data_IF_034715325989
#
_entry.id   IF_034715325989
#
_cell.length_a   1.000
_cell.length_b   1.000
_cell.length_c   1.000
_cell.angle_alpha   90.00
_cell.angle_beta   90.00
_cell.angle_gamma   90.00
#
_symmetry.space_group_name_H-M   'P 1'
#
loop_
_entity.id
_entity.type
_entity.pdbx_description
1 polymer ?
#
# COMPACT_ATOMS: atom_id res chain seq x y z
N UNK A 1 24.19 -7.09 2.89
CA UNK A 1 23.46 -6.31 2.05
C UNK A 1 23.55 -6.15 0.73
N UNK A 2 22.75 -6.48 0.02
CA UNK A 2 22.37 -6.71 -1.61
C UNK A 2 21.86 -5.19 -2.35
N UNK A 3 21.44 -5.08 -3.29
CA UNK A 3 20.47 -4.23 -4.07
C UNK A 3 19.33 -4.66 -3.59
N UNK A 4 18.00 -3.54 -3.97
CA UNK A 4 16.89 -3.65 -3.88
C UNK A 4 16.20 -2.49 -5.02
N UNK A 5 15.53 -3.35 -5.76
CA UNK A 5 14.70 -2.69 -6.68
C UNK A 5 13.30 -2.02 -6.32
N UNK A 6 13.22 -1.13 -6.89
CA UNK A 6 11.65 -0.51 -6.17
C UNK A 6 10.33 -0.89 -7.23
N UNK A 7 9.32 -1.72 -7.08
CA UNK A 7 8.58 -2.30 -7.99
C UNK A 7 7.22 -1.25 -7.57
N UNK A 8 6.93 -0.86 -6.12
CA UNK A 8 5.69 0.11 -5.80
C UNK A 8 4.96 1.06 -7.36
N UNK A 9 3.89 0.97 -7.63
CA UNK A 9 3.22 1.41 -9.03
C UNK A 9 3.61 3.20 -8.88
N UNK A 10 3.37 3.92 -7.42
CA UNK A 10 3.65 5.16 -7.70
C UNK A 10 4.77 5.36 -6.59
N UNK A 11 5.84 5.04 -6.83
CA UNK A 11 7.25 5.59 -6.43
C UNK A 11 8.00 6.49 -7.66
N UNK A 12 8.14 7.21 -7.65
CA UNK A 12 9.08 8.33 -8.65
C UNK A 12 10.38 7.12 -9.24
N UNK A 13 11.03 6.31 -8.41
CA UNK A 13 12.43 5.67 -8.64
C UNK A 13 11.71 4.17 -9.00
N UNK A 14 10.48 3.74 -9.45
CA UNK A 14 10.05 2.63 -9.62
C UNK A 14 10.95 1.95 -10.76
N UNK A 15 11.67 1.34 -10.59
CA UNK A 15 12.52 0.11 -11.55
C UNK A 15 13.57 0.42 -11.46
N UNK A 16 13.89 1.01 -10.35
CA UNK A 16 15.47 1.68 -10.36
C UNK A 16 15.94 0.85 -9.42
N UNK A 17 17.41 0.70 -9.31
CA UNK A 17 17.85 -0.56 -8.22
C UNK A 17 18.95 0.56 -7.55
N UNK A 18 18.63 0.18 -6.12
CA UNK A 18 19.72 0.72 -5.20
C UNK A 18 20.42 0.40 -4.21
N UNK A 19 21.87 -0.20 -3.72
CA UNK A 19 22.51 -0.38 -2.79
C UNK A 19 21.71 -0.33 -1.76
N UNK A 20 21.51 -1.46 -0.83
CA UNK A 20 21.02 -1.43 0.60
C UNK A 20 22.07 -0.87 1.74
N UNK A 21 22.23 -0.58 2.16
CA UNK A 21 23.48 0.08 3.23
C UNK A 21 22.87 -0.46 4.50
N UNK A 22 21.22 -0.50 4.74
CA UNK A 22 20.77 -0.67 6.37
C UNK A 22 19.43 -1.05 6.04
N UNK A 23 18.87 -1.61 7.43
CA UNK A 23 17.03 -2.32 7.40
C UNK A 23 17.15 -1.38 8.83
N UNK A 24 15.74 -1.06 8.80
CA UNK A 24 15.12 -0.37 10.37
C UNK A 24 13.71 -0.85 10.26
N UNK A 25 12.91 -0.93 11.41
CA UNK A 25 11.65 -0.55 11.58
C UNK A 25 11.09 0.65 12.10
N UNK A 26 10.35 1.28 11.45
CA UNK A 26 9.85 2.38 11.15
C UNK A 26 8.60 2.82 11.55
N UNK A 27 7.63 3.15 13.38
CA UNK A 27 6.36 2.69 13.03
C UNK A 27 5.47 1.81 12.79
N UNK A 28 6.28 0.69 13.52
CA UNK A 28 5.88 -0.85 12.68
C UNK A 28 6.28 -1.22 11.65
N UNK A 29 6.90 -0.61 10.45
CA UNK A 29 6.93 -0.62 9.09
C UNK A 29 8.07 -1.50 8.90
N UNK A 30 8.98 -2.26 8.22
CA UNK A 30 9.94 -2.68 7.75
C UNK A 30 10.79 -1.55 6.88
N UNK A 31 11.89 -1.39 6.90
CA UNK A 31 12.37 -0.09 6.10
C UNK A 31 13.58 -0.10 5.58
N UNK A 32 13.88 0.22 4.09
CA UNK A 32 15.36 0.03 3.41
C UNK A 32 15.75 0.88 4.17
N UNK A 33 17.10 1.53 4.00
CA UNK A 33 18.05 2.48 3.73
C UNK A 33 18.77 2.41 2.45
N UNK A 34 18.42 3.12 1.67
CA UNK A 34 18.91 3.35 0.21
C UNK A 34 20.14 3.87 0.40
N UNK A 35 20.70 3.68 -0.65
CA UNK A 35 21.98 4.88 -1.25
C UNK A 35 22.01 5.16 -2.61
N UNK A 36 21.88 6.18 -2.53
CA UNK A 36 21.69 7.06 -3.59
C UNK A 36 22.69 8.01 -3.87
N UNK A 37 23.35 7.80 -5.62
CA UNK A 37 24.89 8.49 -5.72
C UNK A 37 24.83 10.03 -5.72
N UNK A 38 23.36 10.66 -6.00
CA UNK A 38 23.46 12.23 -6.17
C UNK A 38 23.06 12.67 -4.75
N UNK A 39 22.70 12.20 -3.69
CA UNK A 39 21.42 13.10 -3.02
C UNK A 39 22.05 12.31 -1.50
N UNK A 40 22.70 11.16 -1.30
CA UNK A 40 23.08 10.45 -0.24
C UNK A 40 22.34 9.22 0.13
N UNK A 41 21.20 9.43 0.71
CA UNK A 41 20.63 8.03 1.08
C UNK A 41 19.18 8.28 1.47
N UNK A 42 18.17 7.40 0.93
CA UNK A 42 16.91 7.53 1.54
C UNK A 42 15.69 6.31 1.74
N UNK A 43 15.29 6.66 2.60
CA UNK A 43 14.55 5.21 3.10
C UNK A 43 13.25 4.94 2.32
N UNK A 44 12.94 3.37 1.90
CA UNK A 44 12.32 2.83 1.06
C UNK A 44 11.10 1.97 2.15
N UNK A 45 9.92 1.58 2.13
CA UNK A 45 9.49 0.35 2.53
C UNK A 45 9.56 -0.93 2.15
N UNK A 46 10.18 -1.57 2.92
CA UNK A 46 10.65 -3.31 2.58
C UNK A 46 9.55 -3.91 1.52
N UNK A 47 8.11 -3.12 1.72
CA UNK A 47 6.91 -3.54 1.06
C UNK A 47 7.04 -3.15 -0.46
N UNK A 48 7.90 -2.20 -0.57
CA UNK A 48 7.93 -1.51 -1.68
C UNK A 48 8.73 -2.35 -2.82
N UNK A 49 9.62 -2.69 -2.71
CA UNK A 49 10.65 -3.25 -3.11
C UNK A 49 10.64 -5.08 -3.63
N UNK A 50 12.11 -5.13 -4.13
CA UNK A 50 12.06 -6.95 -4.66
C UNK A 50 12.46 -7.44 -3.40
N UNK A 51 12.50 -6.91 -1.94
CA UNK A 51 12.34 -7.25 -0.96
C UNK A 51 10.98 -7.72 0.18
N UNK A 52 10.18 -7.23 -0.20
CA UNK A 52 8.60 -7.58 0.12
C UNK A 52 8.65 -9.49 0.22
N UNK A 53 7.77 -9.29 1.51
CA UNK A 53 7.51 -10.61 1.68
C UNK A 53 6.74 -11.41 0.39
N UNK A 54 6.53 -12.36 0.29
CA UNK A 54 5.52 -12.90 -1.11
C UNK A 54 3.92 -12.31 -0.48
N UNK A 55 3.26 -11.52 -1.24
CA UNK A 55 1.61 -11.49 -1.24
C UNK A 55 1.15 -13.01 -0.68
N UNK A 56 0.15 -13.17 0.19
CA UNK A 56 -0.65 -14.16 0.43
C UNK A 56 -1.24 -14.39 -0.88
N UNK A 57 -1.67 -13.56 -1.43
CA UNK A 57 -2.04 -13.91 -2.86
C UNK A 57 -1.55 -14.33 -3.96
N UNK A 58 -0.26 -13.79 -4.13
CA UNK A 58 0.86 -14.44 -4.98
C UNK A 58 1.11 -16.05 -4.57
N UNK A 59 0.80 -16.32 -3.66
CA UNK A 59 1.02 -17.49 -3.19
C UNK A 59 -0.18 -18.73 -3.07
N UNK A 60 -1.42 -17.76 -3.55
CA UNK A 60 -2.72 -18.49 -3.93
C UNK A 60 -2.92 -18.67 -4.85
N UNK A 61 -1.82 -17.84 -5.89
CA UNK A 61 -2.30 -17.86 -7.41
C UNK A 61 -3.63 -17.01 -7.76
N UNK A 62 -3.94 -16.08 -6.54
CA UNK A 62 -5.23 -15.34 -6.34
C UNK A 62 -5.21 -13.89 -7.25
N UNK A 63 -5.77 -13.62 -8.27
CA UNK A 63 -5.78 -12.04 -8.82
C UNK A 63 -5.69 -11.05 -7.77
N UNK A 64 -4.76 -9.98 -7.56
CA UNK A 64 -4.63 -9.09 -6.56
C UNK A 64 -5.88 -8.40 -6.51
N UNK A 65 -6.48 -8.28 -5.32
CA UNK A 65 -7.71 -7.85 -4.83
C UNK A 65 -7.62 -6.06 -5.51
N UNK A 66 -8.24 -5.91 -7.01
CA UNK A 66 -8.97 -4.46 -7.09
C UNK A 66 -10.48 -4.53 -6.49
N UNK A 67 -10.35 -3.52 -5.88
CA UNK A 67 -11.94 -3.28 -5.28
C UNK A 67 -12.50 -2.59 -6.62
N UNK A 68 -13.71 -3.31 -6.93
CA UNK A 68 -15.03 -3.16 -7.76
C UNK A 68 -15.32 -1.87 -7.47
N UNK A 69 -15.60 -1.15 -8.59
CA UNK A 69 -15.50 0.56 -8.40
C UNK A 69 -17.44 1.00 -7.94
N UNK A 70 -17.61 -0.01 -9.16
CA UNK A 70 -19.27 0.41 -9.43
C UNK A 70 -20.01 -0.62 -7.61
N UNK A 71 -19.09 -1.58 -7.59
CA UNK A 71 -19.93 -1.90 -5.98
C UNK A 71 -19.41 -0.71 -4.81
N UNK A 72 -18.16 0.03 -5.01
CA UNK A 72 -17.53 1.22 -4.10
C UNK A 72 -19.09 1.67 -3.95
N UNK A 73 -19.05 2.39 -5.21
CA UNK A 73 -20.40 3.19 -5.54
C UNK A 73 -21.77 3.23 -4.62
N UNK A 74 -22.12 2.07 -5.41
CA UNK A 74 -23.10 1.37 -4.40
C UNK A 74 -23.31 1.39 -2.92
N UNK A 75 -22.10 1.32 -2.10
CA UNK A 75 -21.95 0.78 -0.82
C UNK A 75 -22.07 2.28 -0.43
N UNK A 76 -21.32 3.51 -1.12
CA UNK A 76 -21.82 4.88 -0.53
C UNK A 76 -22.82 5.18 -0.78
N UNK A 77 -23.72 4.92 -1.65
CA UNK A 77 -25.01 5.71 -2.21
C UNK A 77 -25.84 4.77 -1.10
N UNK A 78 -25.64 3.61 -0.48
CA UNK A 78 -26.27 3.05 0.42
C UNK A 78 -26.20 3.58 1.77
N UNK A 79 -24.93 3.54 2.13
CA UNK A 79 -24.29 4.28 3.34
C UNK A 79 -25.06 6.46 3.90
N UNK A 80 -25.23 6.46 2.60
CA UNK A 80 -25.82 8.18 2.37
C UNK A 80 -27.40 7.82 2.69
N UNK A 81 -28.28 6.43 1.99
CA UNK A 81 -29.34 6.72 2.01
C UNK A 81 -29.46 5.78 3.58
N UNK A 82 -29.11 5.10 4.27
CA UNK A 82 -28.91 4.77 6.07
C UNK A 82 -28.47 5.75 6.59
N UNK A 83 -28.11 6.79 6.53
CA UNK A 83 -27.44 7.74 7.29
C UNK A 83 -28.12 9.32 7.12
N UNK A 84 -29.00 9.17 6.09
CA UNK A 84 -29.82 10.63 6.04
C UNK A 84 -31.34 10.08 6.54
N UNK A 85 -31.60 8.64 6.97
CA UNK A 85 -33.39 8.25 7.76
C UNK A 85 -33.56 9.38 8.59
N UNK A 86 -34.24 10.45 8.92
CA UNK A 86 -34.39 10.70 10.73
C UNK A 86 -35.22 9.54 10.81
N UNK A 87 -34.90 9.31 12.72
CA UNK A 87 -36.17 8.51 12.98
C UNK A 87 -37.15 9.53 13.44
N UNK A 88 -37.82 9.00 12.52
CA UNK A 88 -39.54 9.63 13.01
C UNK A 88 -40.53 8.27 13.13
N UNK A 89 -40.69 7.87 14.21
CA UNK A 89 -41.47 7.42 15.10
C UNK A 89 -41.30 7.47 16.30
N UNK A 90 -41.92 8.32 16.64
CA UNK A 90 -43.00 8.22 18.12
C UNK A 90 -43.32 9.39 18.73
N UNK A 91 -44.47 9.70 17.96
CA UNK A 91 -45.78 10.59 18.95
C UNK A 91 -46.75 10.47 18.13
N UNK A 92 -47.66 9.47 18.03
CA UNK A 92 -49.27 9.75 17.77
C UNK A 92 -49.95 9.36 19.08
#
# INVERSE_FOLDING_TARGET
MGWAEIHHPFHPLRGQRFQVVKTRRIGGVDTLILREPARGSFSVAREWTDWADPSLYDSLDLPPRRLDADLLLELAVLLEQLTSKPQKELAS
#
